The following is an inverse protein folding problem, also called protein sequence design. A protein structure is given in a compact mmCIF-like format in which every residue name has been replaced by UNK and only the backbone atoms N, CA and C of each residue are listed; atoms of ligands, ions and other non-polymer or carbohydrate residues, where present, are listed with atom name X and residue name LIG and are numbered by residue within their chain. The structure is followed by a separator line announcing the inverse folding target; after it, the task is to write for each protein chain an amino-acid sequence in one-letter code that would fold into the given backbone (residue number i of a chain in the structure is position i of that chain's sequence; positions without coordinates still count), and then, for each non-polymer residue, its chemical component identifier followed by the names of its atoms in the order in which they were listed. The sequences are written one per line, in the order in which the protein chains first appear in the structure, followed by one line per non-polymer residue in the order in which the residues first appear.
data_IF_210363003444
#
_entry.id   IF_210363003444
#
_cell.length_a   1.000
_cell.length_b   1.000
_cell.length_c   1.000
_cell.angle_alpha   90.00
_cell.angle_beta   90.00
_cell.angle_gamma   90.00
#
_symmetry.space_group_name_H-M   'P 1'
#
loop_
_entity.id
_entity.type
_entity.pdbx_description
1 polymer ?
#
# COMPACT_ATOMS: atom_id res chain seq x y z
N UNK A 1 3.90 72.14 -11.16
CA UNK A 1 3.71 72.58 -10.30
C UNK A 1 3.94 72.11 -8.93
N UNK A 2 5.03 72.75 -8.35
CA UNK A 2 5.45 72.67 -7.16
C UNK A 2 6.33 71.08 -6.85
N UNK A 3 7.67 71.48 -6.54
CA UNK A 3 8.39 70.44 -6.06
C UNK A 3 8.85 71.16 -4.82
N UNK A 4 9.52 70.51 -3.42
CA UNK A 4 10.05 71.36 -2.58
C UNK A 4 11.10 70.08 -1.94
N UNK A 5 12.29 69.99 -2.07
CA UNK A 5 12.86 69.30 -1.41
C UNK A 5 13.59 69.97 0.34
N UNK A 6 13.19 68.81 1.80
CA UNK A 6 14.37 68.85 2.01
C UNK A 6 15.08 68.08 3.14
N UNK A 7 16.84 68.18 2.48
CA UNK A 7 17.27 66.59 2.98
C UNK A 7 18.06 67.21 4.54
N UNK A 8 18.29 65.93 5.57
CA UNK A 8 19.12 66.39 6.46
C UNK A 8 19.91 64.67 6.65
N UNK A 9 21.01 64.87 6.74
CA UNK A 9 22.11 64.27 7.20
C UNK A 9 22.27 63.92 8.65
N UNK A 10 23.20 63.70 9.44
CA UNK A 10 24.02 63.08 9.68
C UNK A 10 24.43 61.85 10.91
N UNK A 11 24.63 60.24 10.67
CA UNK A 11 25.97 59.83 11.31
C UNK A 11 25.78 59.74 13.09
N UNK A 12 26.62 58.26 12.58
CA UNK A 12 27.24 58.46 14.08
C UNK A 12 26.40 57.22 15.11
N UNK A 13 27.11 56.23 15.81
CA UNK A 13 28.53 55.88 16.28
C UNK A 13 28.48 54.31 16.44
N UNK A 14 29.47 53.59 16.03
CA UNK A 14 30.15 52.32 16.22
C UNK A 14 29.44 52.10 17.58
N UNK A 15 29.26 50.39 17.90
CA UNK A 15 30.52 49.43 19.00
C UNK A 15 29.56 48.86 20.21
N UNK A 16 30.28 47.63 20.51
CA UNK A 16 30.41 46.91 21.44
C UNK A 16 29.45 46.67 22.41
N UNK A 17 28.50 45.57 22.52
CA UNK A 17 28.40 44.28 23.62
C UNK A 17 29.19 43.31 23.82
N UNK A 18 29.75 42.83 24.17
CA UNK A 18 30.41 41.49 25.26
C UNK A 18 29.65 40.85 25.97
N UNK A 19 29.77 39.36 25.44
CA UNK A 19 30.05 38.33 26.20
C UNK A 19 29.31 38.32 27.83
N UNK A 20 29.32 36.69 28.03
CA UNK A 20 29.18 36.13 29.32
C UNK A 20 27.88 35.67 30.09
N UNK A 21 27.43 34.59 29.63
CA UNK A 21 27.03 33.53 30.86
C UNK A 21 26.10 33.90 32.07
N UNK A 22 24.76 32.96 31.88
CA UNK A 22 23.83 32.50 33.33
C UNK A 22 23.37 31.72 33.18
N UNK A 23 23.68 30.68 34.20
CA UNK A 23 23.13 29.36 34.36
C UNK A 23 21.22 29.62 34.99
N UNK A 24 21.19 28.83 34.49
CA UNK A 24 19.91 28.18 35.16
C UNK A 24 19.27 26.92 35.16
N UNK A 25 19.75 25.93 36.02
CA UNK A 25 19.57 25.01 36.46
C UNK A 25 18.13 24.75 36.81
N UNK A 26 17.24 23.47 37.12
CA UNK A 26 16.72 22.53 36.19
C UNK A 26 14.99 22.36 36.52
N UNK A 27 14.59 21.90 35.28
CA UNK A 27 13.02 21.53 35.55
C UNK A 27 13.17 20.71 34.37
N UNK A 28 12.92 18.92 35.37
CA UNK A 28 12.66 18.07 35.01
C UNK A 28 11.32 18.33 33.80
N UNK A 29 11.62 17.74 32.75
CA UNK A 29 10.73 17.31 31.77
C UNK A 29 11.02 16.27 31.60
N UNK A 30 10.20 15.14 31.50
CA UNK A 30 10.36 13.74 30.95
C UNK A 30 11.07 13.65 29.65
N UNK A 31 11.82 12.37 30.03
CA UNK A 31 12.95 11.81 29.15
C UNK A 31 12.19 11.09 28.37
N UNK A 32 11.61 11.47 26.74
CA UNK A 32 11.09 10.53 25.77
C UNK A 32 12.20 10.46 25.04
N UNK A 33 12.98 9.40 25.79
CA UNK A 33 13.87 8.35 25.09
C UNK A 33 12.97 8.07 23.58
N UNK A 34 13.62 8.60 22.62
CA UNK A 34 13.46 8.36 21.37
C UNK A 34 14.25 6.57 20.99
N UNK A 35 13.41 5.81 22.02
CA UNK A 35 13.89 3.89 21.65
C UNK A 35 14.61 3.64 19.88
N UNK A 36 15.37 3.49 19.51
CA UNK A 36 15.77 3.30 18.17
C UNK A 36 15.73 1.46 18.04
N UNK A 37 14.47 1.37 19.05
CA UNK A 37 14.19 -0.15 18.37
C UNK A 37 12.71 -1.12 18.32
N UNK A 38 12.75 -0.49 17.28
CA UNK A 38 11.91 -1.38 16.20
C UNK A 38 12.23 -2.37 15.45
N UNK A 39 12.12 -3.57 16.76
CA UNK A 39 12.56 -4.78 16.46
C UNK A 39 12.30 -5.47 15.18
N UNK A 40 13.45 -5.87 14.34
CA UNK A 40 13.65 -6.43 13.29
C UNK A 40 13.49 -8.34 13.66
N UNK A 41 12.12 -8.44 13.94
CA UNK A 41 11.75 -9.83 14.35
C UNK A 41 11.32 -9.84 12.89
N UNK A 42 11.56 -11.35 12.81
CA UNK A 42 10.82 -12.41 11.73
C UNK A 42 9.80 -12.08 10.63
N UNK A 43 8.99 -10.87 10.94
CA UNK A 43 7.47 -10.34 10.62
C UNK A 43 8.42 -9.21 9.64
N UNK A 44 8.89 -9.01 9.03
CA UNK A 44 9.87 -8.28 8.08
C UNK A 44 10.36 -8.69 6.64
N UNK A 45 9.92 -9.72 5.74
CA UNK A 45 10.29 -10.13 4.56
C UNK A 45 9.06 -10.07 3.66
N UNK A 46 9.76 -8.97 3.09
CA UNK A 46 8.32 -8.74 2.11
C UNK A 46 8.23 -10.13 1.20
N UNK A 47 7.47 -11.05 0.38
CA UNK A 47 7.37 -11.84 -0.33
C UNK A 47 6.70 -10.68 -1.62
N UNK A 48 7.20 -11.78 -2.44
CA UNK A 48 6.59 -11.68 -4.43
C UNK A 48 5.54 -12.32 -4.52
N UNK A 49 5.03 -11.79 -5.26
CA UNK A 49 3.54 -12.36 -6.02
C UNK A 49 3.89 -12.46 -7.44
N UNK A 50 3.87 -13.33 -8.26
CA UNK A 50 3.31 -13.33 -9.42
C UNK A 50 2.11 -13.82 -10.13
N UNK A 51 1.84 -12.44 -10.76
CA UNK A 51 0.22 -12.45 -11.51
C UNK A 51 0.46 -13.04 -12.67
N UNK A 52 0.32 -14.59 -13.10
CA UNK A 52 0.29 -14.81 -15.04
C UNK A 52 -1.06 -14.70 -15.59
N UNK A 53 -0.70 -13.95 -16.75
CA UNK A 53 -2.18 -13.42 -16.89
C UNK A 53 -1.61 -14.09 -19.07
N UNK A 54 -2.07 -15.13 -19.15
CA UNK A 54 -1.87 -15.57 -20.67
C UNK A 54 -0.15 -15.65 -20.68
N UNK A 55 0.30 -15.27 -21.70
CA UNK A 55 1.96 -15.28 -21.78
C UNK A 55 2.95 -14.33 -20.69
N UNK A 56 1.96 -13.77 -20.30
CA UNK A 56 2.45 -12.36 -19.44
C UNK A 56 2.40 -12.64 -18.14
N UNK A 57 3.73 -12.17 -17.42
CA UNK A 57 3.36 -12.42 -15.79
C UNK A 57 3.86 -10.83 -15.42
N UNK A 58 3.51 -10.43 -14.29
CA UNK A 58 3.41 -9.25 -13.59
C UNK A 58 4.21 -9.48 -11.94
N UNK A 59 4.83 -9.00 -11.69
CA UNK A 59 5.95 -8.99 -10.10
C UNK A 59 5.59 -7.69 -9.36
N UNK A 60 4.84 -7.94 -8.10
CA UNK A 60 4.89 -6.87 -7.04
C UNK A 60 5.65 -7.69 -5.66
N UNK A 61 5.61 -6.66 -5.23
CA UNK A 61 5.90 -7.02 -3.56
C UNK A 61 4.95 -6.73 -2.52
N UNK A 62 4.90 -8.12 -1.98
CA UNK A 62 3.35 -7.62 -0.83
C UNK A 62 4.29 -7.81 0.90
N UNK A 63 3.76 -7.47 1.36
CA UNK A 63 3.72 -7.62 2.56
C UNK A 63 2.72 -8.39 3.21
N UNK A 64 3.01 -9.12 4.34
CA UNK A 64 1.41 -9.91 4.91
C UNK A 64 0.80 -9.12 5.25
N UNK A 65 -0.58 -9.49 4.89
CA UNK A 65 -1.70 -8.55 5.12
C UNK A 65 -2.41 -8.17 3.81
N UNK A 66 -1.65 -8.00 3.39
CA UNK A 66 -1.80 -6.87 1.91
C UNK A 66 -3.07 -8.17 1.12
N UNK A 67 -3.73 -7.37 0.45
CA UNK A 67 -4.21 -8.20 -0.47
C UNK A 67 -3.78 -8.35 -2.07
N UNK A 68 -4.58 -9.18 -2.94
CA UNK A 68 -3.59 -9.54 -4.08
C UNK A 68 -3.88 -8.03 -4.70
N UNK A 69 -4.82 -7.46 -4.67
CA UNK A 69 -5.42 -5.68 -5.15
C UNK A 69 -4.85 -5.26 -4.75
N UNK A 70 -4.35 -4.90 -3.25
CA UNK A 70 -3.33 -4.16 -3.15
C UNK A 70 -1.78 -4.01 -3.49
N UNK A 71 -1.39 -5.60 -3.59
CA UNK A 71 0.05 -5.40 -4.38
C UNK A 71 0.00 -5.25 -6.24
N UNK A 72 -1.09 -5.25 -6.41
CA UNK A 72 -1.10 -4.42 -7.71
C UNK A 72 -0.42 -3.03 -7.74
N UNK A 73 -1.91 -2.48 -7.04
CA UNK A 73 -1.85 -0.67 -6.83
C UNK A 73 -0.93 -0.45 -6.40
N UNK A 74 0.06 -0.80 -4.95
CA UNK A 74 1.29 -0.34 -4.14
C UNK A 74 2.79 -0.64 -5.38
N UNK A 75 2.15 -1.11 -6.36
CA UNK A 75 3.80 -2.13 -7.35
C UNK A 75 2.91 -1.13 -8.75
N UNK A 76 2.12 -0.47 -8.95
CA UNK A 76 1.80 0.16 -10.11
C UNK A 76 2.30 -1.21 -11.42
N UNK A 77 1.67 -2.24 -11.13
CA UNK A 77 1.50 -3.38 -11.93
C UNK A 77 1.03 -3.30 -13.36
N UNK A 78 1.04 -3.13 -14.28
CA UNK A 78 0.44 -2.80 -15.92
C UNK A 78 -0.71 -3.89 -16.40
N UNK A 79 -0.97 -4.42 -15.56
CA UNK A 79 -2.46 -5.01 -15.88
C UNK A 79 -4.16 -4.00 -15.69
N UNK A 80 -4.08 -4.00 -17.16
CA UNK A 80 -5.46 -2.78 -17.32
C UNK A 80 -6.42 -3.71 -16.42
N UNK A 81 -7.44 -3.07 -15.88
CA UNK A 81 -8.84 -3.14 -15.54
C UNK A 81 -8.87 -4.08 -13.95
N UNK A 82 -7.44 -4.31 -13.78
CA UNK A 82 -7.52 -5.32 -12.59
C UNK A 82 -8.14 -4.88 -11.62
N UNK A 83 -9.41 -5.06 -10.77
CA UNK A 83 -10.30 -4.41 -9.36
C UNK A 83 -10.85 -3.25 -9.59
N UNK A 84 -11.91 -2.97 -10.88
CA UNK A 84 -12.52 -2.15 -11.14
C UNK A 84 -13.15 -1.06 -10.07
N UNK A 85 -13.28 -2.18 -9.15
CA UNK A 85 -14.54 -1.38 -7.98
C UNK A 85 -13.47 -0.71 -6.54
N UNK A 86 -12.22 -1.23 -6.72
CA UNK A 86 -11.41 -1.15 -5.41
C UNK A 86 -11.62 -1.84 -4.51
N UNK A 87 -11.99 -3.27 -4.64
CA UNK A 87 -12.04 -3.95 -3.60
C UNK A 87 -13.84 -3.89 -2.69
N UNK A 88 -14.34 -3.23 -3.39
CA UNK A 88 -15.56 -3.38 -2.43
C UNK A 88 -17.07 -4.10 -3.08
N UNK A 89 -15.81 -5.59 -3.78
CA UNK A 89 -17.26 -6.92 -4.30
C UNK A 89 -18.40 -6.33 -4.70
N UNK A 90 -17.74 -5.39 -5.87
CA UNK A 90 -19.23 -5.01 -6.87
C UNK A 90 -18.74 -5.10 -8.26
N UNK A 91 -17.54 -6.04 -8.70
CA UNK A 91 -16.96 -6.55 -9.94
C UNK A 91 -16.65 -7.67 -9.86
N UNK A 92 -16.07 -8.51 -10.89
CA UNK A 92 -15.10 -9.65 -10.38
C UNK A 92 -14.35 -8.87 -11.18
N UNK A 93 -13.83 -7.96 -12.10
CA UNK A 93 -12.44 -7.96 -12.47
C UNK A 93 -10.85 -8.25 -11.87
N UNK A 94 -11.09 -8.42 -10.56
CA UNK A 94 -9.78 -9.03 -9.57
C UNK A 94 -10.08 -10.45 -9.45
N UNK A 95 -10.76 -11.36 -10.49
CA UNK A 95 -10.51 -12.65 -10.76
C UNK A 95 -9.55 -12.89 -10.59
N UNK A 96 -8.98 -14.23 -9.63
CA UNK A 96 -7.59 -15.16 -10.03
C UNK A 96 -8.35 -16.51 -9.05
N UNK A 97 -7.20 -17.55 -10.23
CA UNK A 97 -7.05 -18.59 -9.83
C UNK A 97 -6.04 -19.04 -9.25
N UNK A 98 -5.76 -19.34 -7.80
CA UNK A 98 -5.19 -20.03 -6.82
C UNK A 98 -5.00 -21.60 -7.58
N UNK A 99 -3.64 -21.96 -6.87
CA UNK A 99 -3.25 -23.17 -6.76
C UNK A 99 -4.32 -23.96 -5.39
N UNK A 100 -4.33 -25.18 -5.32
CA UNK A 100 -5.44 -25.98 -5.09
C UNK A 100 -4.63 -26.08 -3.20
N UNK A 101 -3.56 -25.62 -3.10
CA UNK A 101 -2.71 -25.83 -1.60
C UNK A 101 -2.84 -24.07 -1.50
N UNK A 102 -2.97 -23.10 -2.18
CA UNK A 102 -3.27 -21.70 -1.74
C UNK A 102 -5.00 -21.72 -1.42
N UNK A 103 -5.57 -22.03 -2.48
CA UNK A 103 -7.22 -22.34 -2.11
C UNK A 103 -7.53 -22.69 -1.10
N UNK A 104 -6.84 -23.74 -0.63
CA UNK A 104 -7.32 -24.59 0.74
C UNK A 104 -7.35 -23.49 1.60
N UNK A 105 -5.74 -23.40 2.07
CA UNK A 105 -5.70 -22.13 2.96
C UNK A 105 -6.17 -21.12 3.66
N UNK A 106 -6.56 -20.39 1.99
CA UNK A 106 -7.33 -19.09 2.02
C UNK A 106 -9.00 -19.32 3.03
N UNK A 107 -9.32 -20.43 1.86
CA UNK A 107 -10.63 -20.52 2.37
C UNK A 107 -10.58 -21.04 4.44
N UNK A 108 -9.17 -21.67 4.67
CA UNK A 108 -9.66 -21.99 6.14
C UNK A 108 -9.59 -20.44 7.01
N UNK A 109 -8.99 -19.83 6.51
CA UNK A 109 -8.18 -18.36 6.98
C UNK A 109 -9.63 -17.28 6.96
N UNK A 110 -10.03 -17.11 5.44
CA UNK A 110 -10.91 -15.99 4.64
C UNK A 110 -11.76 -16.86 3.89
N UNK A 111 -13.00 -17.91 4.40
CA UNK A 111 -13.56 -18.62 3.75
C UNK A 111 -14.58 -17.32 2.65
N UNK A 112 -14.91 -18.22 1.73
CA UNK A 112 -15.49 -17.22 0.42
C UNK A 112 -16.60 -16.80 0.97
N UNK A 113 -17.61 -15.66 0.99
CA UNK A 113 -18.59 -15.21 1.18
C UNK A 113 -19.63 -14.75 0.19
N UNK A 114 -20.92 -15.20 0.54
CA UNK A 114 -21.96 -15.27 -0.65
C UNK A 114 -21.88 -14.10 -1.34
N UNK A 115 -21.74 -12.88 -1.13
CA UNK A 115 -21.52 -11.51 -1.72
C UNK A 115 -19.86 -12.08 -3.08
N UNK A 116 -19.16 -12.32 -2.81
CA UNK A 116 -17.65 -13.16 -2.89
C UNK A 116 -18.47 -13.65 -4.38
N UNK A 117 -19.14 -14.88 -4.01
CA UNK A 117 -19.65 -15.71 -4.62
C UNK A 117 -20.51 -15.80 -6.22
N UNK A 118 -21.79 -14.24 -5.81
CA UNK A 118 -22.40 -14.08 -6.40
C UNK A 118 -21.47 -13.11 -7.20
N UNK A 119 -20.67 -12.19 -6.81
CA UNK A 119 -19.96 -11.65 -8.07
C UNK A 119 -18.92 -12.71 -9.11
N UNK A 120 -18.55 -13.58 -8.51
CA UNK A 120 -17.58 -14.93 -9.37
C UNK A 120 -18.13 -15.52 -10.02
N UNK A 121 -19.82 -15.66 -10.08
CA UNK A 121 -20.78 -16.52 -11.09
C UNK A 121 -21.21 -15.23 -12.25
N UNK A 122 -20.82 -14.84 -11.77
CA UNK A 122 -20.91 -13.56 -13.22
C UNK A 122 -19.25 -13.15 -14.29
N UNK A 123 -18.13 -13.78 -13.52
CA UNK A 123 -17.00 -13.79 -14.06
C UNK A 123 -17.03 -15.30 -14.83
N UNK A 124 -16.18 -14.97 -16.23
CA UNK A 124 -16.07 -15.97 -17.31
C UNK A 124 -14.68 -16.70 -16.74
N UNK A 125 -14.31 -17.76 -17.55
CA UNK A 125 -13.67 -19.03 -16.99
C UNK A 125 -13.50 -19.19 -15.64
N UNK A 126 -14.26 -19.57 -15.25
CA UNK A 126 -14.83 -19.76 -13.79
C UNK A 126 -14.07 -21.01 -13.02
N UNK A 127 -13.81 -21.35 -12.38
CA UNK A 127 -13.10 -22.64 -11.74
C UNK A 127 -13.15 -22.48 -10.18
N UNK A 128 -12.99 -24.07 -9.64
CA UNK A 128 -13.44 -24.45 -8.48
C UNK A 128 -12.43 -23.70 -7.07
N UNK A 129 -11.02 -23.37 -7.92
CA UNK A 129 -10.20 -22.54 -6.64
C UNK A 129 -10.26 -21.46 -6.94
N UNK A 130 -11.49 -20.39 -7.64
CA UNK A 130 -11.47 -18.50 -8.55
C UNK A 130 -11.46 -18.12 -6.99
N UNK A 131 -11.16 -17.06 -7.02
CA UNK A 131 -11.38 -16.16 -5.93
C UNK A 131 -11.08 -14.63 -6.36
N UNK A 132 -11.78 -13.95 -5.67
CA UNK A 132 -11.68 -12.38 -5.69
C UNK A 132 -10.36 -11.99 -5.43
N UNK A 133 -9.08 -12.10 -6.29
CA UNK A 133 -7.93 -11.15 -5.85
C UNK A 133 -8.39 -9.97 -4.75
N UNK A 134 -9.16 -8.82 -4.84
CA UNK A 134 -9.27 -8.11 -3.73
C UNK A 134 -10.02 -8.83 -2.29
N UNK A 135 -9.97 -9.57 -2.31
CA UNK A 135 -10.29 -10.58 -0.82
C UNK A 135 -9.39 -11.89 -0.31
N UNK A 136 -8.84 -11.92 -1.36
CA UNK A 136 -7.19 -13.10 -1.33
C UNK A 136 -6.15 -11.81 -0.42
N UNK A 137 -5.64 -12.38 0.57
CA UNK A 137 -4.83 -12.28 1.43
C UNK A 137 -3.53 -13.01 1.39
N UNK A 138 -2.50 -12.00 1.67
CA UNK A 138 -1.04 -12.52 1.59
C UNK A 138 -0.40 -12.74 3.55
N UNK A 139 -0.83 -14.11 3.65
CA UNK A 139 -0.40 -14.69 4.97
C UNK A 139 0.95 -15.01 5.85
N UNK A 140 0.81 -15.09 6.85
CA UNK A 140 2.36 -15.73 7.23
C UNK A 140 2.97 -16.64 6.66
N UNK A 141 2.12 -18.09 6.77
CA UNK A 141 2.12 -19.17 6.08
C UNK A 141 2.24 -19.20 4.59
N UNK A 142 1.91 -18.39 4.02
CA UNK A 142 2.87 -18.18 2.54
C UNK A 142 4.07 -18.24 2.18
N UNK A 143 4.96 -18.94 0.73
CA UNK A 143 6.01 -18.74 0.60
C UNK A 143 6.51 -17.52 0.68
N UNK A 144 8.20 -17.52 0.06
CA UNK A 144 8.09 -16.23 -0.21
C UNK A 144 8.25 -15.64 -1.58
N UNK A 145 7.83 -16.81 -2.48
CA UNK A 145 7.19 -16.16 -3.80
C UNK A 145 5.56 -17.23 -3.93
N UNK A 146 4.90 -16.52 -4.31
CA UNK A 146 2.92 -16.78 -4.33
C UNK A 146 2.91 -16.43 -6.01
N UNK A 147 2.12 -17.50 -7.03
CA UNK A 147 2.25 -17.47 -8.16
C UNK A 147 0.18 -17.52 -7.98
N UNK A 148 -0.25 -16.39 -8.74
CA UNK A 148 -1.83 -16.52 -8.87
C UNK A 148 -1.92 -16.66 -10.41
N UNK A 149 -2.98 -17.17 -11.23
CA UNK A 149 -3.74 -16.86 -12.26
C UNK A 149 -4.51 -16.28 -12.74
N UNK A 150 -4.30 -14.78 -13.66
CA UNK A 150 -5.68 -14.19 -13.83
C UNK A 150 -6.18 -14.22 -15.21
N UNK A 151 -7.18 -14.65 -15.72
CA UNK A 151 -7.91 -15.21 -16.96
C UNK A 151 -7.60 -14.03 -17.32
N UNK A 152 -7.55 -14.63 -18.67
CA UNK A 152 -7.33 -12.93 -19.85
C UNK A 152 -8.24 -12.66 -20.63
N UNK A 153 -9.69 -13.47 -20.06
CA UNK A 153 -11.14 -13.22 -20.53
C UNK A 153 -11.30 -12.02 -19.38
N UNK A 154 -11.16 -11.17 -18.86
CA UNK A 154 -12.17 -10.12 -18.23
C UNK A 154 -13.06 -9.23 -18.35
N UNK A 155 -14.20 -9.19 -17.37
CA UNK A 155 -15.27 -8.51 -18.15
C UNK A 155 -15.54 -7.64 -16.89
N UNK A 156 -15.88 -6.78 -16.63
CA UNK A 156 -16.69 -5.88 -15.76
C UNK A 156 -18.09 -5.80 -15.38
N UNK A 157 -18.60 -6.11 -14.90
CA UNK A 157 -19.82 -7.20 -14.21
C UNK A 157 -20.35 -5.87 -14.20
N UNK A 158 -20.13 -4.48 -14.24
CA UNK A 158 -20.87 -3.22 -13.71
C UNK A 158 -21.65 -2.23 -15.04
N UNK A 159 -20.96 -3.00 -16.05
CA UNK A 159 -20.93 -3.00 -17.53
C UNK A 159 -22.52 -3.80 -18.30
N UNK A 160 -22.62 -4.23 -17.83
CA UNK A 160 -23.67 -5.50 -18.60
C UNK A 160 -24.96 -4.75 -17.88
#
# INVERSE_FOLDING_TARGET
MFAIRRSLTIASTSNLLPAINRLKKPTQVSLLTINPARSLSDSKRDRLVHFVCGDQTYTGKAKVGDSLLDVMVDNDLPLDGFGACEGTVACCTCHVILSDEHFKRQDQTNPVSEEELDMLDLSPDLTDNSRLGCQVRVEKEDGPEITVTVPTNRRDARQL
#
